data_IF_295454606948
#
_entry.id   IF_295454606948
#
_cell.length_a   1.000
_cell.length_b   1.000
_cell.length_c   1.000
_cell.angle_alpha   90.00
_cell.angle_beta   90.00
_cell.angle_gamma   90.00
#
_symmetry.space_group_name_H-M   'P 1'
#
loop_
_entity.id
_entity.type
_entity.pdbx_description
1 polymer ?
#
# COMPACT_ATOMS: atom_id res chain seq x y z
N UNK A 1 34.27 4.41 1.40
CA UNK A 1 33.53 3.44 2.13
C UNK A 1 31.97 3.92 1.69
N UNK A 2 30.75 3.08 1.59
CA UNK A 2 29.82 3.02 1.22
C UNK A 2 28.88 3.52 2.48
N UNK A 3 28.40 4.14 2.90
CA UNK A 3 27.40 4.63 3.98
C UNK A 3 26.68 3.45 4.05
N UNK A 4 26.32 2.87 5.05
CA UNK A 4 25.48 2.03 5.61
C UNK A 4 24.06 2.71 5.48
N UNK A 5 23.34 1.57 4.75
CA UNK A 5 21.95 2.13 4.11
C UNK A 5 21.21 2.21 5.24
N UNK A 6 20.79 1.17 5.91
CA UNK A 6 20.72 1.57 7.33
C UNK A 6 21.66 1.51 8.57
N UNK A 7 21.38 2.54 9.82
CA UNK A 7 22.24 2.58 10.52
C UNK A 7 22.20 1.18 11.66
N UNK A 8 22.95 0.87 12.01
CA UNK A 8 23.21 -0.65 13.03
C UNK A 8 22.44 -0.31 14.28
N UNK A 9 22.19 -0.49 14.86
CA UNK A 9 21.15 -0.52 16.03
C UNK A 9 19.94 0.46 16.28
N UNK A 10 19.59 0.81 15.28
CA UNK A 10 18.48 2.50 14.56
C UNK A 10 17.04 1.16 14.51
N UNK A 11 16.45 1.54 14.93
CA UNK A 11 14.60 1.27 14.67
C UNK A 11 14.07 1.93 14.19
N UNK A 12 14.01 1.43 12.42
CA UNK A 12 13.00 2.12 11.48
C UNK A 12 11.40 1.94 11.43
N UNK A 13 10.65 2.67 11.29
CA UNK A 13 9.35 2.27 10.87
C UNK A 13 8.97 2.08 9.55
N UNK A 14 8.14 1.57 8.89
CA UNK A 14 7.51 1.48 7.76
C UNK A 14 7.28 2.61 6.69
N UNK A 15 7.12 3.86 7.57
CA UNK A 15 7.05 5.28 7.08
C UNK A 15 8.48 6.31 6.90
N UNK A 16 9.84 5.93 7.39
CA UNK A 16 10.93 6.14 7.24
C UNK A 16 11.75 5.99 6.07
N UNK A 17 11.22 4.77 5.99
CA UNK A 17 11.80 4.02 4.41
C UNK A 17 11.00 5.53 3.23
N UNK A 18 10.07 5.46 3.55
CA UNK A 18 9.46 6.86 2.15
C UNK A 18 10.04 8.05 2.61
N UNK A 19 11.27 8.10 3.68
CA UNK A 19 11.70 9.67 3.94
C UNK A 19 13.32 9.26 3.18
N UNK A 20 13.94 7.79 3.53
CA UNK A 20 15.46 7.47 2.89
C UNK A 20 15.74 8.02 1.53
N UNK A 21 16.93 8.50 1.28
CA UNK A 21 17.20 8.56 0.14
C UNK A 21 17.94 7.36 -0.75
N UNK A 22 17.84 6.10 0.12
CA UNK A 22 18.87 5.15 -0.70
C UNK A 22 17.92 4.46 -1.92
N UNK A 23 18.58 4.30 -3.08
CA UNK A 23 17.78 3.68 -3.90
C UNK A 23 16.84 2.04 -3.55
N UNK A 24 15.58 2.19 -3.70
CA UNK A 24 14.64 0.99 -3.60
C UNK A 24 15.20 -0.23 -3.99
N UNK A 25 16.37 -0.36 -4.86
CA UNK A 25 17.15 -1.86 -5.18
C UNK A 25 18.04 -2.05 -4.05
N UNK A 26 18.76 -0.88 -3.32
CA UNK A 26 19.61 -0.99 -2.41
C UNK A 26 18.63 -1.81 -0.89
N UNK A 27 18.18 -1.12 -0.57
CA UNK A 27 17.17 -1.26 0.34
C UNK A 27 16.70 -2.62 0.16
N UNK A 28 15.80 -3.39 -0.96
CA UNK A 28 15.87 -4.48 -0.88
C UNK A 28 16.56 -5.47 -0.85
N UNK A 29 18.07 -5.18 -1.55
CA UNK A 29 19.13 -5.87 -1.44
C UNK A 29 19.70 -6.24 0.34
N UNK A 30 19.40 -5.08 0.68
CA UNK A 30 19.86 -4.97 2.39
C UNK A 30 19.11 -6.59 3.28
N UNK A 31 17.37 -6.38 2.76
CA UNK A 31 16.77 -7.78 3.49
C UNK A 31 16.98 -8.54 2.30
N UNK A 32 18.16 -8.93 1.80
CA UNK A 32 18.15 -10.38 1.04
C UNK A 32 16.95 -10.56 -0.43
N UNK A 33 16.34 -9.15 -0.85
CA UNK A 33 15.45 -9.55 -1.58
C UNK A 33 16.14 -8.65 -3.28
N UNK A 34 15.55 -9.11 -4.22
CA UNK A 34 15.68 -8.31 -5.08
C UNK A 34 14.63 -7.67 -6.20
N UNK A 35 15.26 -6.39 -6.60
CA UNK A 35 13.81 -5.35 -7.37
C UNK A 35 14.22 -6.11 -9.05
N UNK A 36 13.16 -6.31 -9.57
CA UNK A 36 12.86 -6.62 -10.58
C UNK A 36 11.57 -6.09 -11.64
N UNK A 37 11.99 -5.23 -12.59
CA UNK A 37 10.90 -4.08 -13.11
C UNK A 37 10.55 -5.43 -14.32
N UNK A 38 9.23 -5.74 -14.44
CA UNK A 38 8.73 -6.20 -16.14
C UNK A 38 7.33 -6.08 -16.24
N UNK A 39 6.61 -6.57 -17.80
CA UNK A 39 5.68 -6.36 -17.76
C UNK A 39 5.06 -7.48 -17.06
N UNK A 40 3.84 -7.57 -16.17
CA UNK A 40 3.08 -9.09 -15.70
C UNK A 40 1.51 -8.77 -16.31
N UNK A 41 1.31 -9.89 -17.21
CA UNK A 41 -0.39 -9.93 -17.04
C UNK A 41 -1.24 -10.09 -15.76
N UNK A 42 -1.69 -9.68 -15.25
CA UNK A 42 -2.55 -10.23 -13.96
C UNK A 42 -3.83 -10.44 -14.25
N UNK A 43 -3.52 -11.47 -13.82
CA UNK A 43 -5.33 -12.65 -13.82
C UNK A 43 -6.16 -12.00 -13.56
N UNK A 44 -7.42 -12.18 -14.69
CA UNK A 44 -8.63 -11.34 -14.80
C UNK A 44 -9.76 -12.47 -14.12
N UNK A 45 -10.21 -11.63 -13.30
CA UNK A 45 -11.37 -12.25 -13.10
C UNK A 45 -12.71 -11.70 -13.94
N UNK A 46 -13.59 -12.26 -13.56
CA UNK A 46 -15.09 -11.83 -14.46
C UNK A 46 -15.33 -10.10 -13.75
N UNK A 47 -15.88 -9.61 -14.88
CA UNK A 47 -16.14 -8.10 -14.90
C UNK A 47 -17.28 -8.12 -13.72
N UNK A 48 -17.44 -6.68 -12.63
CA UNK A 48 -17.52 -6.66 -12.14
C UNK A 48 -18.46 -5.00 -12.54
N UNK A 49 -19.11 -5.23 -13.47
CA UNK A 49 -19.10 -3.99 -14.46
C UNK A 49 -20.44 -3.55 -13.60
N UNK A 50 -21.42 -3.60 -13.07
CA UNK A 50 -22.23 -3.51 -12.19
C UNK A 50 -22.05 -1.87 -11.01
N UNK A 51 -21.10 -3.18 -9.91
CA UNK A 51 -20.61 -2.10 -8.83
C UNK A 51 -19.89 -1.06 -9.33
N UNK A 52 -18.87 -1.26 -10.36
CA UNK A 52 -17.95 -0.54 -10.68
C UNK A 52 -18.54 0.99 -11.55
N UNK A 53 -19.34 0.60 -12.35
CA UNK A 53 -20.61 2.07 -12.48
C UNK A 53 -21.20 2.71 -11.19
N UNK A 54 -22.01 1.79 -10.44
CA UNK A 54 -22.41 2.35 -9.51
C UNK A 54 -21.91 3.64 -8.45
N UNK A 55 -20.49 2.76 -8.48
CA UNK A 55 -19.38 3.36 -7.62
C UNK A 55 -18.93 4.65 -8.23
N UNK A 56 -18.61 4.45 -9.68
CA UNK A 56 -18.79 5.95 -10.38
C UNK A 56 -18.99 6.66 -11.04
N UNK A 57 -20.82 6.41 -11.07
CA UNK A 57 -21.82 7.38 -10.41
C UNK A 57 -22.12 7.97 -9.18
N UNK A 58 -21.77 7.49 -7.74
CA UNK A 58 -21.83 8.19 -6.91
C UNK A 58 -20.46 8.91 -6.63
N UNK A 59 -19.45 8.78 -6.97
CA UNK A 59 -18.08 9.75 -7.06
C UNK A 59 -18.55 10.96 -8.19
N UNK A 60 -19.15 10.62 -9.09
CA UNK A 60 -19.75 11.79 -10.13
C UNK A 60 -20.14 12.84 -9.72
N UNK A 61 -21.34 12.35 -8.65
CA UNK A 61 -22.41 12.95 -7.79
C UNK A 61 -22.24 13.73 -6.34
N UNK A 62 -20.76 12.82 -5.87
CA UNK A 62 -20.64 13.36 -4.65
C UNK A 62 -19.29 14.26 -4.32
N UNK A 63 -18.05 13.75 -5.10
CA UNK A 63 -17.12 14.24 -5.43
C UNK A 63 -17.05 15.87 -5.26
N UNK A 64 -17.81 16.35 -6.14
CA UNK A 64 -17.88 17.94 -6.40
C UNK A 64 -18.05 18.54 -5.30
N UNK A 65 -18.63 18.05 -4.20
CA UNK A 65 -18.93 18.81 -2.78
C UNK A 65 -17.48 18.38 -1.66
N UNK A 66 -16.27 17.36 -2.35
CA UNK A 66 -15.54 16.97 -0.95
C UNK A 66 -14.02 17.67 -1.51
N UNK A 67 -13.66 17.92 -0.72
CA UNK A 67 -12.28 18.86 -0.44
C UNK A 67 -11.01 17.52 -0.72
N UNK A 68 -10.26 17.16 -1.66
CA UNK A 68 -9.62 16.01 -1.15
C UNK A 68 -8.27 16.75 -1.29
N UNK A 69 -7.71 17.53 0.04
CA UNK A 69 -6.83 18.22 0.32
C UNK A 69 -5.92 17.26 1.14
N UNK A 70 -5.97 16.64 1.81
CA UNK A 70 -4.99 15.70 2.15
C UNK A 70 -5.17 13.90 2.04
N UNK A 71 -4.58 13.35 2.02
CA UNK A 71 -4.15 11.55 2.49
C UNK A 71 -5.79 10.84 2.69
N UNK A 72 -6.07 11.40 4.00
CA UNK A 72 -6.79 10.94 4.90
C UNK A 72 -8.00 11.25 4.12
N UNK A 73 -8.46 11.97 3.38
CA UNK A 73 -9.24 12.46 2.88
C UNK A 73 -9.88 11.36 1.48
N UNK A 74 -8.60 11.34 0.86
CA UNK A 74 -8.55 10.13 -0.42
C UNK A 74 -8.51 9.04 -0.52
N UNK A 75 -7.76 8.81 1.03
CA UNK A 75 -8.33 7.38 1.78
C UNK A 75 -9.87 7.45 1.89
N UNK A 76 -10.48 7.76 2.63
CA UNK A 76 -11.78 7.76 3.23
C UNK A 76 -12.82 7.94 1.78
N UNK A 77 -12.40 9.06 0.66
CA UNK A 77 -13.16 9.40 -0.64
C UNK A 77 -13.61 7.93 -1.52
N UNK A 78 -11.87 7.71 -2.05
CA UNK A 78 -11.44 7.15 -2.73
C UNK A 78 -11.35 5.74 -2.72
N UNK A 79 -10.54 5.21 -1.71
CA UNK A 79 -9.48 3.95 -1.61
C UNK A 79 -10.72 3.19 -1.08
N UNK A 80 -10.95 3.74 0.26
CA UNK A 80 -11.83 3.05 0.92
C UNK A 80 -12.98 2.72 0.43
N UNK A 81 -14.10 3.13 -0.07
CA UNK A 81 -15.37 2.71 -1.02
C UNK A 81 -14.96 1.73 -2.30
N UNK A 82 -13.52 1.69 -2.86
CA UNK A 82 -13.00 0.65 -3.84
C UNK A 82 -13.17 -1.04 -3.12
N UNK A 83 -12.15 -0.54 -1.96
CA UNK A 83 -12.43 -1.80 -1.32
C UNK A 83 -13.32 -2.46 0.02
N UNK A 84 -14.32 -1.53 -0.01
CA UNK A 84 -15.53 -2.12 0.54
C UNK A 84 -15.77 -2.41 -0.98
N UNK A 85 -16.31 -2.48 -1.71
CA UNK A 85 -16.41 -3.48 -3.19
C UNK A 85 -15.80 -4.53 -3.53
N UNK A 86 -14.13 -4.46 -3.16
CA UNK A 86 -13.37 -5.83 -2.93
C UNK A 86 -13.55 -6.64 -2.19
N UNK A 87 -14.00 -6.50 -1.12
CA UNK A 87 -14.67 -6.82 0.13
C UNK A 87 -16.12 -7.81 0.26
N UNK A 88 -16.76 -6.98 -0.98
CA UNK A 88 -18.42 -7.69 -1.29
C UNK A 88 -17.92 -8.93 -1.92
N UNK A 89 -17.57 -8.42 -2.89
CA UNK A 89 -16.77 -10.05 -4.10
C UNK A 89 -16.04 -11.05 -3.38
N UNK A 90 -15.05 -10.50 -2.23
CA UNK A 90 -14.43 -11.73 -2.21
C UNK A 90 -14.37 -12.23 -0.96
N UNK A 91 -15.12 -11.98 0.21
CA UNK A 91 -15.07 -11.55 1.34
C UNK A 91 -13.90 -11.62 2.26
N UNK A 92 -13.10 -10.85 1.86
CA UNK A 92 -11.93 -10.84 2.37
C UNK A 92 -11.71 -9.72 4.13
N UNK A 93 -11.04 -11.07 5.17
CA UNK A 93 -11.07 -9.93 6.02
C UNK A 93 -10.45 -8.34 5.69
N UNK A 94 -10.65 -7.43 6.30
CA UNK A 94 -9.85 -6.64 5.79
C UNK A 94 -9.51 -5.52 7.39
N UNK A 95 -8.23 -5.35 7.47
CA UNK A 95 -7.80 -4.23 8.90
C UNK A 95 -7.41 -2.81 8.46
N UNK A 96 -7.89 -1.90 9.11
CA UNK A 96 -7.26 -0.91 8.93
C UNK A 96 -6.55 -0.36 9.68
N UNK A 97 -5.15 0.46 9.76
CA UNK A 97 -4.13 0.81 10.30
C UNK A 97 -3.95 -0.36 11.04
N UNK A 98 -3.61 -1.31 10.40
CA UNK A 98 -2.86 -2.76 10.53
C UNK A 98 -1.43 -2.73 11.36
N UNK A 99 -1.37 -2.92 12.72
CA UNK A 99 0.09 -2.63 13.79
C UNK A 99 0.70 -4.04 12.81
N UNK A 100 1.83 -3.79 12.33
CA UNK A 100 2.48 -5.01 12.00
C UNK A 100 4.20 -5.11 12.91
N UNK A 101 4.62 -5.86 13.40
CA UNK A 101 5.77 -5.44 13.95
C UNK A 101 6.83 -6.94 14.37
N UNK A 102 7.69 -7.28 13.20
CA UNK A 102 8.62 -8.08 12.77
C UNK A 102 10.22 -7.85 13.34
N UNK A 103 10.52 -6.98 13.14
CA UNK A 103 11.94 -6.92 14.06
C UNK A 103 12.04 -4.97 14.34
N UNK A 104 13.17 -4.43 14.41
CA UNK A 104 13.00 -3.03 15.19
C UNK A 104 13.02 -2.49 14.05
N UNK A 105 13.74 -3.55 12.63
CA UNK A 105 13.80 -2.52 11.11
C UNK A 105 12.84 -3.09 10.03
N UNK A 106 11.76 -3.49 10.76
CA UNK A 106 10.55 -4.00 9.69
C UNK A 106 9.50 -4.11 10.75
N UNK A 107 8.78 -2.70 10.92
CA UNK A 107 7.75 -2.45 11.98
C UNK A 107 7.38 -1.25 11.23
N UNK A 108 5.34 -0.93 11.90
CA UNK A 108 5.05 0.00 11.29
C UNK A 108 3.32 -0.11 11.37
N UNK A 109 2.27 0.46 10.65
CA UNK A 109 1.10 0.42 10.24
C UNK A 109 0.75 0.44 9.18
N UNK A 110 -0.01 -1.08 8.39
CA UNK A 110 -0.10 -0.56 7.42
C UNK A 110 -1.45 -0.36 7.01
N UNK A 111 -1.68 1.09 6.36
CA UNK A 111 -3.41 1.94 5.58
C UNK A 111 -4.43 0.62 5.64
N UNK A 112 -4.07 -0.20 5.41
CA UNK A 112 -4.78 -1.45 4.84
C UNK A 112 -4.60 -2.34 4.89
N UNK A 113 -4.62 -3.74 5.37
CA UNK A 113 -4.42 -4.74 5.18
C UNK A 113 -5.60 -6.23 5.32
N UNK A 114 -5.45 -6.40 3.71
CA UNK A 114 -6.78 -7.84 3.42
C UNK A 114 -6.37 -9.21 3.10
N UNK A 115 -6.91 -9.96 4.02
CA UNK A 115 -6.70 -11.18 3.46
C UNK A 115 -7.83 -12.13 3.76
N UNK A 116 -7.11 -13.51 2.98
CA UNK A 116 -8.62 -14.26 2.16
C UNK A 116 -7.57 -15.73 2.37
N UNK A 117 -8.08 -16.83 2.31
CA UNK A 117 -8.09 -18.35 2.21
C UNK A 117 -6.24 -18.72 2.18
N UNK A 118 -5.73 -17.90 0.86
CA UNK A 118 -4.24 -18.21 1.00
C UNK A 118 -3.69 -16.61 0.45
N UNK A 119 -4.35 -16.11 0.37
CA UNK A 119 -4.14 -14.52 -0.41
C UNK A 119 -4.02 -13.20 1.08
N UNK A 120 -2.69 -12.21 0.85
CA UNK A 120 -2.73 -11.51 1.78
C UNK A 120 -2.56 -9.88 0.20
N UNK A 121 -3.43 -8.89 0.93
CA UNK A 121 -2.95 -7.42 0.01
C UNK A 121 -3.00 -6.59 0.54
N UNK A 122 -1.43 -5.76 1.29
CA UNK A 122 -1.11 -4.55 1.23
C UNK A 122 -1.71 -3.55 0.30
N UNK A 123 -2.01 -2.45 0.92
CA UNK A 123 -2.18 -1.30 0.55
C UNK A 123 -1.26 -0.44 1.06
N UNK A 124 -1.13 0.52 0.59
CA UNK A 124 -0.16 1.59 1.03
C UNK A 124 -0.76 3.27 0.10
N UNK A 125 -1.60 3.86 0.63
CA UNK A 125 -1.99 5.24 0.23
C UNK A 125 -0.89 6.38 0.41
N UNK A 126 -0.99 7.29 -0.48
CA UNK A 126 0.08 8.26 -0.76
C UNK A 126 -0.82 9.38 -1.28
N UNK A 127 -0.31 10.69 -1.32
CA UNK A 127 -0.72 11.93 -1.60
C UNK A 127 -0.07 12.12 -2.82
N UNK A 128 1.06 11.96 -2.98
CA UNK A 128 2.36 12.04 -4.07
C UNK A 128 3.16 11.16 -3.85
N UNK A 129 4.81 11.95 -4.72
CA UNK A 129 5.86 10.88 -4.81
C UNK A 129 5.89 9.04 -4.33
N UNK A 130 4.64 8.70 -5.85
CA UNK A 130 4.54 7.01 -5.88
C UNK A 130 5.91 6.45 -5.74
N UNK A 131 7.30 6.83 -6.36
CA UNK A 131 8.67 6.18 -6.44
C UNK A 131 8.65 6.03 -4.64
N UNK A 132 8.63 6.67 -3.94
CA UNK A 132 8.76 6.60 -2.72
C UNK A 132 8.01 5.48 -2.13
N UNK A 133 6.40 5.98 -2.38
CA UNK A 133 5.62 5.11 -1.78
C UNK A 133 5.39 3.78 -2.14
N UNK A 134 6.46 3.52 -3.33
CA UNK A 134 7.07 2.02 -3.45
C UNK A 134 7.52 1.49 -2.67
N UNK A 135 8.78 2.34 -2.39
CA UNK A 135 9.70 1.96 -1.17
C UNK A 135 9.19 1.86 0.05
N UNK A 136 8.32 2.35 0.76
CA UNK A 136 7.42 1.88 1.69
C UNK A 136 6.75 0.61 1.55
N UNK A 137 6.01 0.39 0.37
CA UNK A 137 4.68 -1.09 -0.12
C UNK A 137 6.00 -2.16 0.41
N UNK A 138 6.92 -1.59 -0.50
CA UNK A 138 7.96 -2.68 -0.59
C UNK A 138 9.04 -3.49 0.47
N UNK A 139 9.16 -2.72 1.62
CA UNK A 139 9.77 -2.71 3.01
C UNK A 139 8.66 -3.45 3.79
N UNK A 140 7.21 -2.83 3.63
CA UNK A 140 5.70 -3.56 3.97
C UNK A 140 5.89 -4.93 3.30
N UNK A 141 6.12 -5.44 2.22
CA UNK A 141 5.51 -7.03 1.97
C UNK A 141 6.88 -7.44 2.29
N UNK A 142 8.19 -6.99 2.62
CA UNK A 142 9.40 -7.73 3.30
C UNK A 142 8.74 -8.26 4.40
N UNK A 143 8.41 -7.50 5.03
CA UNK A 143 7.94 -7.66 6.35
C UNK A 143 6.73 -9.27 6.39
#
# INVERSE_FOLDING_TARGET
>A
MKNPILVENTSYTFSDYFRLTAPLKEILNYFGYRLQRRSYDLPHGQAVTDSATLLKNRWQETLPYIELANEMARREFLIAPVLMEVIRYTQAEMSVEYPLNVTDQLKGTLDYYLTATHQCLVIEAKNGDLEKGFTQLAVELVA
#
